data_IF_872180008938
#
_entry.id   IF_872180008938
#
_cell.length_a   1.000
_cell.length_b   1.000
_cell.length_c   1.000
_cell.angle_alpha   90.00
_cell.angle_beta   90.00
_cell.angle_gamma   90.00
#
_symmetry.space_group_name_H-M   'P 1'
#
loop_
_entity.id
_entity.type
_entity.pdbx_description
1 polymer ?
#
# COMPACT_ATOMS: atom_id res chain seq x y z
N UNK A 1 -2.08 0.44 14.24
CA UNK A 1 -1.71 1.56 14.01
C UNK A 1 -3.09 2.29 15.04
N UNK A 2 -2.20 3.36 15.87
CA UNK A 2 -3.71 4.14 16.92
C UNK A 2 -4.37 5.23 15.68
N UNK A 3 -5.54 5.55 15.98
CA UNK A 3 -6.39 6.50 15.67
C UNK A 3 -5.91 8.23 15.34
N UNK A 4 -4.97 8.90 16.55
CA UNK A 4 -4.84 9.67 16.45
C UNK A 4 -3.10 9.88 15.46
N UNK A 5 -2.40 8.99 15.59
CA UNK A 5 -1.50 8.66 14.89
C UNK A 5 -1.91 8.88 13.10
N UNK A 6 -2.67 8.03 12.86
CA UNK A 6 -3.22 8.20 11.45
C UNK A 6 -3.66 9.43 10.80
N UNK A 7 -4.17 9.63 11.86
CA UNK A 7 -4.75 10.97 11.55
C UNK A 7 -3.83 12.16 11.21
N UNK A 8 -2.73 12.06 11.74
CA UNK A 8 -1.50 12.85 11.46
C UNK A 8 -0.74 12.42 10.69
N UNK A 9 -0.69 11.25 10.00
CA UNK A 9 0.18 10.26 8.90
C UNK A 9 -0.53 10.75 7.85
N UNK A 10 -1.94 10.80 7.61
CA UNK A 10 -3.01 10.38 6.48
C UNK A 10 -2.53 11.79 5.29
N UNK A 11 -2.20 11.31 4.29
CA UNK A 11 -2.08 12.15 3.10
C UNK A 11 -3.52 12.79 2.51
N UNK A 12 -3.88 14.15 2.74
CA UNK A 12 -4.67 14.74 2.57
C UNK A 12 -4.40 15.69 1.34
N UNK A 13 -5.66 15.92 0.00
CA UNK A 13 -5.76 16.46 -0.94
C UNK A 13 -4.44 16.10 -2.33
N UNK A 14 -4.04 14.31 -1.51
CA UNK A 14 -3.63 13.76 -2.29
C UNK A 14 -4.06 12.72 -3.57
N UNK A 15 -3.42 13.15 -5.14
CA UNK A 15 -3.85 12.65 -6.11
C UNK A 15 -4.08 10.91 -6.00
N UNK A 16 -4.89 10.40 -6.46
CA UNK A 16 -5.03 9.13 -6.42
C UNK A 16 -4.10 8.62 -7.55
N UNK A 17 -4.15 9.48 -8.61
CA UNK A 17 -3.53 9.07 -9.58
C UNK A 17 -2.00 9.87 -9.90
N UNK A 18 -0.42 10.19 -9.63
CA UNK A 18 0.38 11.13 -9.20
C UNK A 18 0.50 11.06 -11.49
N UNK A 19 0.84 12.69 -11.46
CA UNK A 19 1.18 13.84 -10.50
C UNK A 19 0.03 14.92 -10.47
N UNK A 20 -1.28 14.96 -11.74
CA UNK A 20 -1.69 15.63 -11.41
C UNK A 20 -3.47 14.58 -11.92
N UNK A 21 -4.15 14.33 -10.72
CA UNK A 21 -5.20 13.91 -10.83
C UNK A 21 -6.46 15.25 -10.65
N UNK A 22 -7.93 15.05 -11.18
CA UNK A 22 -9.01 15.64 -10.26
C UNK A 22 -9.46 14.91 -9.37
N UNK A 23 -9.08 13.80 -8.99
CA UNK A 23 -9.37 12.80 -7.50
C UNK A 23 -8.78 12.69 -7.03
N UNK A 24 -8.44 13.58 -6.20
CA UNK A 24 -8.03 13.79 -4.52
C UNK A 24 -8.59 12.68 -3.70
N UNK A 25 -7.73 12.20 -2.31
CA UNK A 25 -7.99 12.02 -1.02
C UNK A 25 -8.98 13.35 -0.26
N UNK A 26 -9.62 13.17 0.40
CA UNK A 26 -10.91 14.12 1.36
C UNK A 26 -10.02 14.86 2.17
N UNK A 27 -9.52 16.33 2.53
CA UNK A 27 -9.24 17.29 3.08
C UNK A 27 -9.81 17.03 4.57
N UNK A 28 -10.81 17.00 4.79
CA UNK A 28 -11.75 16.05 6.11
C UNK A 28 -12.06 15.09 6.15
N UNK A 29 -11.28 13.91 5.87
CA UNK A 29 -11.19 12.63 6.41
C UNK A 29 -10.70 12.62 7.75
N UNK A 30 -11.51 11.83 8.81
CA UNK A 30 -10.46 11.41 10.41
C UNK A 30 -10.50 10.30 10.53
N UNK A 31 -9.55 9.78 10.87
CA UNK A 31 -9.12 8.63 11.12
C UNK A 31 -10.10 7.62 11.53
N UNK A 32 -10.92 8.05 12.71
CA UNK A 32 -12.07 6.83 13.14
C UNK A 32 -13.00 6.31 11.59
N UNK A 33 -13.39 7.17 10.88
CA UNK A 33 -13.95 7.05 9.81
C UNK A 33 -13.20 5.86 8.25
N UNK A 34 -11.54 5.83 8.13
CA UNK A 34 -10.82 5.07 7.74
C UNK A 34 -11.01 3.40 7.75
N UNK A 35 -11.40 2.99 6.86
CA UNK A 35 -11.35 1.52 7.09
C UNK A 35 -9.96 0.70 6.51
N UNK A 36 -9.41 1.69 5.57
CA UNK A 36 -8.57 1.32 4.18
C UNK A 36 -7.35 2.21 4.08
N UNK A 37 -6.52 1.81 4.50
CA UNK A 37 -4.74 2.34 4.64
C UNK A 37 -4.02 1.60 3.60
N UNK A 38 -3.73 2.29 2.81
CA UNK A 38 -2.80 1.77 1.56
C UNK A 38 -1.53 3.20 1.21
N UNK A 39 -0.77 3.10 0.84
CA UNK A 39 0.34 3.72 0.34
C UNK A 39 0.34 4.06 -1.54
N UNK A 40 1.13 5.10 -1.62
CA UNK A 40 1.72 5.34 -2.97
C UNK A 40 3.12 5.65 -3.58
N UNK A 41 3.31 4.91 -4.17
CA UNK A 41 4.59 5.15 -4.62
C UNK A 41 5.19 6.16 -6.07
N UNK A 42 5.97 5.23 -7.26
CA UNK A 42 6.41 6.11 -8.69
C UNK A 42 5.33 6.05 -9.15
N UNK A 43 4.99 4.49 -8.88
CA UNK A 43 3.65 4.46 -9.92
C UNK A 43 2.26 3.94 -9.80
N UNK A 44 1.99 4.88 -8.85
CA UNK A 44 0.77 4.65 -8.14
C UNK A 44 0.03 4.26 -6.64
N UNK A 45 -0.92 3.79 -6.32
CA UNK A 45 -1.19 2.91 -5.35
C UNK A 45 -0.70 1.41 -5.73
N UNK A 46 -0.23 2.06 -4.17
CA UNK A 46 0.83 0.21 -3.39
C UNK A 46 0.47 -0.97 -3.09
N UNK A 47 -0.04 -1.59 -3.87
CA UNK A 47 -1.17 -3.36 -3.45
C UNK A 47 -0.37 -3.88 -2.49
N UNK A 48 1.14 -3.59 -2.42
CA UNK A 48 2.39 -5.01 -2.08
C UNK A 48 2.06 -4.58 -0.38
N UNK A 49 1.40 -3.65 0.17
CA UNK A 49 0.92 -3.48 1.78
C UNK A 49 0.18 -2.56 2.18
N UNK A 50 -1.12 -3.07 2.73
CA UNK A 50 -2.37 -2.49 3.03
C UNK A 50 -2.73 -3.12 4.71
N UNK A 51 -3.43 -2.15 4.71
CA UNK A 51 -4.78 -2.45 6.48
C UNK A 51 -5.87 -2.04 6.17
N UNK A 52 -6.83 -3.24 6.16
CA UNK A 52 -7.62 -3.48 6.00
C UNK A 52 -8.82 -3.33 7.27
N UNK A 53 -9.51 -2.46 8.55
CA UNK A 53 -10.85 -2.68 8.87
C UNK A 53 -11.35 -3.69 8.89
N UNK A 54 -11.65 -4.45 9.78
CA UNK A 54 -12.44 -5.75 9.95
C UNK A 54 -13.96 -5.04 10.14
N UNK A 55 -14.67 -5.09 9.21
CA UNK A 55 -15.98 -5.34 9.17
C UNK A 55 -16.97 -5.40 7.95
N UNK A 56 -17.96 -4.51 8.12
CA UNK A 56 -19.37 -4.83 7.23
C UNK A 56 -18.36 -4.11 5.54
N UNK A 57 -17.66 -2.85 6.02
CA UNK A 57 -17.29 -2.13 5.04
C UNK A 57 -16.37 -2.87 4.61
N UNK A 58 -15.43 -3.25 4.90
CA UNK A 58 -14.39 -4.00 4.46
C UNK A 58 -15.14 -5.89 3.46
N UNK A 59 -15.75 -6.60 3.66
CA UNK A 59 -16.70 -7.59 3.15
C UNK A 59 -17.22 -6.56 1.83
N UNK A 60 -17.81 -5.30 1.98
CA UNK A 60 -18.19 -4.75 0.48
C UNK A 60 -17.27 -4.76 -0.15
N UNK A 61 -16.10 -3.82 0.05
CA UNK A 61 -14.71 -3.32 -0.53
C UNK A 61 -14.30 -4.32 -0.95
N UNK A 62 -14.02 -5.60 -0.26
CA UNK A 62 -13.36 -6.91 -1.18
C UNK A 62 -14.43 -7.28 -2.33
N UNK A 63 -15.79 -7.63 -1.97
CA UNK A 63 -16.67 -8.37 -3.21
C UNK A 63 -16.22 -7.25 -4.51
N UNK A 64 -16.38 -5.78 -4.20
CA UNK A 64 -16.54 -4.99 -5.37
C UNK A 64 -15.06 -5.19 -5.88
N UNK A 65 -13.52 -5.22 -5.38
CA UNK A 65 -12.27 -5.26 -5.36
C UNK A 65 -12.33 -6.99 -6.91
N UNK A 66 -13.09 -7.47 -5.80
CA UNK A 66 -12.67 -9.06 -6.35
C UNK A 66 -13.85 -9.46 -7.49
N UNK A 67 -14.82 -8.77 -7.65
CA UNK A 67 -15.91 -8.66 -8.94
C UNK A 67 -15.38 -9.21 -9.93
N UNK A 68 -16.03 -10.21 -10.37
CA UNK A 68 -15.55 -10.85 -12.10
C UNK A 68 -15.28 -10.01 -13.30
N UNK A 69 -16.53 -8.79 -13.01
CA UNK A 69 -16.35 -7.55 -13.48
C UNK A 69 -14.71 -6.81 -13.58
N UNK A 70 -13.72 -7.00 -12.23
CA UNK A 70 -13.10 -6.14 -12.36
C UNK A 70 -11.75 -7.19 -12.48
N UNK A 71 -11.73 -8.74 -12.37
CA UNK A 71 -11.38 -9.58 -12.56
C UNK A 71 -10.62 -9.87 -13.96
N UNK A 72 -12.13 -10.17 -14.40
CA UNK A 72 -12.22 -10.64 -16.23
C UNK A 72 -11.73 -9.39 -17.54
N UNK A 73 -11.41 -7.90 -17.06
CA UNK A 73 -10.47 -6.88 -17.64
C UNK A 73 -9.40 -6.92 -17.24
N UNK A 74 -9.13 -6.40 -18.55
CA UNK A 74 -7.34 -6.68 -18.57
C UNK A 74 -6.60 -5.28 -18.44
N UNK A 75 -6.60 -4.86 -17.26
CA UNK A 75 -6.17 -3.78 -16.90
C UNK A 75 -4.63 -3.91 -16.87
N UNK A 76 -4.12 -2.79 -16.94
CA UNK A 76 -2.43 -3.01 -17.77
C UNK A 76 -1.40 -3.05 -16.66
N UNK A 77 -1.69 -2.76 -15.09
CA UNK A 77 -1.08 -3.12 -13.70
C UNK A 77 -2.02 -3.78 -12.89
N UNK A 78 -2.57 -4.96 -13.50
CA UNK A 78 -3.31 -5.84 -12.63
C UNK A 78 -4.57 -5.29 -11.73
N UNK A 79 -4.19 -5.85 -11.00
CA UNK A 79 -5.02 -5.34 -9.61
C UNK A 79 -5.26 -3.82 -9.20
N UNK A 80 -3.87 -3.25 -9.22
CA UNK A 80 -3.59 -1.94 -8.95
C UNK A 80 -4.56 -0.96 -9.60
N UNK A 81 -4.12 -1.10 -11.44
CA UNK A 81 -5.25 -0.23 -11.99
C UNK A 81 -6.49 -0.20 -11.62
N UNK A 82 -6.89 -1.57 -11.52
CA UNK A 82 -8.12 -1.69 -11.10
C UNK A 82 -8.93 -0.91 -9.54
N UNK A 83 -7.87 -1.04 -8.60
CA UNK A 83 -7.87 -0.34 -7.77
C UNK A 83 -8.24 0.86 -7.66
N UNK A 84 -6.88 1.61 -8.22
CA UNK A 84 -7.20 3.13 -8.96
C UNK A 84 -8.04 3.42 -9.69
N UNK A 85 -8.77 2.37 -10.76
CA UNK A 85 -10.29 3.00 -11.25
C UNK A 85 -11.66 2.86 -10.01
N UNK A 86 -11.64 1.77 -9.58
CA UNK A 86 -12.64 1.64 -8.10
C UNK A 86 -12.39 3.15 -7.67
N UNK A 87 -11.35 3.18 -6.89
CA UNK A 87 -11.26 4.40 -5.80
C UNK A 87 -11.49 6.10 -6.56
N UNK A 88 -11.35 6.36 -7.99
CA UNK A 88 -12.00 7.05 -8.97
C UNK A 88 -13.06 7.63 -8.93
N UNK A 89 -13.54 6.22 -8.89
CA UNK A 89 -15.41 6.19 -9.63
C UNK A 89 -16.52 5.26 -8.65
N UNK A 90 -15.70 5.01 -7.34
CA UNK A 90 -17.02 5.24 -6.18
C UNK A 90 -16.61 5.93 -5.32
N UNK A 91 -16.88 7.31 -5.05
CA UNK A 91 -16.90 7.70 -3.75
C UNK A 91 -17.37 7.11 -2.27
N UNK A 92 -18.33 5.84 -2.26
CA UNK A 92 -18.16 5.73 -1.65
C UNK A 92 -17.26 4.30 -1.06
N UNK A 93 -15.78 4.02 -1.48
CA UNK A 93 -14.82 3.75 -1.39
C UNK A 93 -13.68 4.94 -0.88
N UNK A 94 -13.62 5.60 -1.81
CA UNK A 94 -12.27 6.65 -1.55
C UNK A 94 -12.99 7.29 -0.27
N UNK A 95 -14.47 7.36 0.22
CA UNK A 95 -14.39 7.98 1.70
C UNK A 95 -13.92 7.23 2.57
N UNK A 96 -13.23 6.06 2.92
CA UNK A 96 -13.11 5.18 3.67
C UNK A 96 -11.36 5.15 3.30
N UNK A 97 -10.82 5.85 2.33
CA UNK A 97 -9.05 5.04 2.20
C UNK A 97 -8.62 6.17 2.42
N UNK A 98 -7.46 6.24 3.34
CA UNK A 98 -6.44 6.90 3.69
C UNK A 98 -5.03 6.26 2.88
N UNK A 99 -3.82 7.48 2.10
CA UNK A 99 -2.74 6.96 1.88
C UNK A 99 -2.15 7.81 3.28
N UNK A 100 -1.17 7.15 3.30
CA UNK A 100 0.10 6.91 4.44
C UNK A 100 1.18 7.18 3.61
N UNK A 101 2.34 7.75 4.10
CA UNK A 101 3.55 7.54 3.47
C UNK A 101 4.46 6.62 3.43
N UNK A 102 4.83 6.03 1.87
CA UNK A 102 5.22 4.89 1.65
C UNK A 102 6.15 3.60 2.84
N UNK A 103 7.13 4.78 3.46
CA UNK A 103 7.80 3.74 4.41
C UNK A 103 6.94 3.63 5.73
N UNK A 104 5.74 4.33 6.12
CA UNK A 104 5.05 3.64 7.19
C UNK A 104 4.33 2.43 7.49
N UNK A 105 4.58 1.47 6.20
CA UNK A 105 4.27 0.14 6.24
C UNK A 105 4.71 -0.55 4.67
N UNK A 106 4.99 0.12 3.80
CA UNK A 106 5.85 -0.59 2.29
C UNK A 106 7.24 -0.12 2.17
N UNK A 107 7.80 0.01 2.95
CA UNK A 107 9.60 0.62 2.52
C UNK A 107 9.97 -0.34 1.22
N UNK A 108 10.74 0.17 0.55
CA UNK A 108 11.39 -1.13 -0.55
C UNK A 108 12.50 -1.32 -0.09
N UNK A 109 13.14 -2.27 -0.32
CA UNK A 109 14.54 -2.22 -0.49
C UNK A 109 15.90 -1.36 -1.53
N UNK A 110 14.89 -1.14 -2.42
CA UNK A 110 15.65 0.04 -3.61
C UNK A 110 15.29 1.12 -3.69
N UNK A 111 15.59 2.12 -4.31
CA UNK A 111 15.21 3.26 -4.87
C UNK A 111 14.64 3.25 -5.84
N UNK A 112 14.28 2.48 -6.66
CA UNK A 112 14.53 2.62 -7.84
C UNK A 112 12.72 2.88 -8.19
N UNK A 113 11.75 1.82 -7.24
CA UNK A 113 10.01 2.37 -7.31
C UNK A 113 9.74 3.04 -6.37
N UNK A 114 10.43 3.46 -5.22
CA UNK A 114 10.03 4.36 -4.15
C UNK A 114 11.03 4.31 -3.33
N UNK A 115 10.46 4.92 -2.10
CA UNK A 115 10.85 5.28 -1.07
C UNK A 115 11.76 4.25 -0.11
N UNK A 116 13.00 3.90 -0.15
CA UNK A 116 14.24 2.70 0.11
C UNK A 116 13.84 2.64 1.46
N UNK A 117 14.14 1.48 2.34
CA UNK A 117 13.92 1.13 3.90
C UNK A 117 14.87 2.13 4.61
N UNK A 118 14.80 2.43 5.85
CA UNK A 118 15.95 2.80 6.48
C UNK A 118 15.36 1.81 8.42
N UNK A 119 16.33 2.07 8.80
CA UNK A 119 16.42 1.34 10.51
C UNK A 119 14.93 2.30 11.26
N UNK A 120 13.96 1.22 11.66
CA UNK A 120 12.85 1.79 12.18
C UNK A 120 11.86 1.72 11.44
N UNK A 121 11.65 1.20 9.93
CA UNK A 121 10.41 1.13 9.51
C UNK A 121 10.05 -0.30 9.91
N UNK A 122 8.77 -0.52 9.44
CA UNK A 122 8.29 -1.91 9.95
C UNK A 122 8.35 -3.00 9.08
N UNK A 123 8.38 -2.77 8.13
CA UNK A 123 8.40 -3.55 6.93
C UNK A 123 9.23 -3.54 5.87
N UNK A 124 9.97 -4.10 5.34
CA UNK A 124 10.57 -4.64 3.80
C UNK A 124 9.79 -5.18 2.59
N UNK A 125 9.80 -4.24 1.29
CA UNK A 125 9.00 -4.95 0.10
C UNK A 125 9.77 -4.80 -0.96
N UNK A 126 10.49 -6.42 -1.23
CA UNK A 126 11.31 -6.99 -2.16
C UNK A 126 10.43 -6.87 -3.32
N UNK A 127 10.43 -5.52 -3.94
CA UNK A 127 9.35 -4.96 -5.22
C UNK A 127 10.31 -5.25 -6.57
N UNK A 128 9.38 -5.99 -7.29
CA UNK A 128 9.99 -6.00 -8.43
C UNK A 128 11.01 -7.17 -8.68
N UNK A 129 11.46 -8.17 -7.51
CA UNK A 129 11.84 -9.29 -7.85
C UNK A 129 11.61 -10.24 -8.48
N UNK A 130 13.14 -11.40 -9.14
CA UNK A 130 12.37 -12.25 -10.05
C UNK A 130 12.28 -13.44 -8.73
N UNK A 131 11.25 -14.51 -9.33
CA UNK A 131 11.28 -16.07 -8.82
C UNK A 131 12.91 -16.61 -8.81
N UNK A 132 13.36 -16.10 -9.58
CA UNK A 132 15.22 -17.15 -9.72
C UNK A 132 15.71 -15.76 -10.52
N UNK A 133 17.79 -16.62 -10.74
CA UNK A 133 18.60 -15.44 -11.19
C UNK A 133 19.28 -14.59 -9.63
N UNK A 134 20.08 -13.67 -10.37
CA UNK A 134 20.58 -12.81 -9.68
C UNK A 134 20.09 -11.88 -8.77
N UNK A 135 18.60 -11.46 -9.53
CA UNK A 135 17.76 -10.22 -8.79
C UNK A 135 16.42 -11.15 -7.99
N UNK A 136 16.91 -12.21 -7.52
CA UNK A 136 15.63 -13.06 -6.73
C UNK A 136 15.06 -12.92 -6.05
N UNK A 137 13.86 -12.60 -5.42
CA UNK A 137 13.67 -12.03 -4.22
C UNK A 137 14.22 -12.98 -2.73
N UNK A 138 14.85 -13.98 -3.06
CA UNK A 138 15.54 -15.16 -1.81
C UNK A 138 16.97 -13.86 -2.02
N UNK A 139 17.70 -13.54 -2.92
CA UNK A 139 19.33 -13.05 -2.89
C UNK A 139 19.05 -11.31 -2.58
N UNK A 140 17.73 -10.63 -2.81
CA UNK A 140 16.99 -9.49 -1.92
C UNK A 140 17.17 -9.53 -0.74
N UNK A 141 16.50 -10.55 -0.54
CA UNK A 141 16.06 -10.77 1.47
C UNK A 141 17.24 -11.22 2.14
N UNK A 142 18.20 -11.69 1.53
CA UNK A 142 19.51 -12.65 2.21
C UNK A 142 20.60 -11.04 2.84
N UNK A 143 20.49 -9.85 2.12
CA UNK A 143 21.02 -9.43 2.21
C UNK A 143 20.59 -8.20 3.95
N UNK A 144 19.38 -8.54 4.19
CA UNK A 144 18.48 -8.34 4.94
C UNK A 144 18.55 -9.61 6.37
N UNK A 145 19.28 -10.33 6.05
CA UNK A 145 18.46 -11.71 7.16
C UNK A 145 19.07 -11.14 8.65
N UNK A 146 20.44 -10.92 8.19
CA UNK A 146 21.54 -10.55 9.29
C UNK A 146 20.95 -9.51 10.48
N UNK A 147 20.20 -8.44 9.61
CA UNK A 147 19.47 -7.21 10.50
C UNK A 147 18.15 -7.91 11.27
N UNK A 148 17.58 -8.69 10.71
CA UNK A 148 16.39 -9.15 10.76
C UNK A 148 16.90 -10.67 11.93
N UNK A 149 17.69 -11.74 11.53
CA UNK A 149 18.42 -12.50 12.91
C UNK A 149 18.70 -12.06 14.42
N UNK A 150 19.24 -10.45 13.91
CA UNK A 150 19.84 -9.92 15.08
C UNK A 150 18.49 -9.54 16.03
N UNK A 151 17.44 -8.93 15.20
CA UNK A 151 16.65 -7.90 15.69
C UNK A 151 15.52 -8.98 16.49
N UNK A 152 15.59 -10.12 15.82
CA UNK A 152 14.79 -11.00 16.42
C UNK A 152 14.92 -12.17 16.86
N UNK A 153 15.92 -13.61 16.35
CA UNK A 153 16.70 -14.33 16.93
C UNK A 153 17.56 -14.46 17.80
N UNK A 154 17.43 -12.92 19.27
CA UNK A 154 17.94 -13.36 20.44
C UNK A 154 17.08 -13.50 21.58
N UNK A 155 16.70 -15.07 21.05
CA UNK A 155 15.74 -15.62 22.05
C UNK A 155 15.22 -16.70 21.52
N UNK A 156 15.59 -18.08 20.87
CA UNK A 156 15.34 -19.35 20.62
C UNK A 156 16.36 -20.41 21.09
#
# INVERSE_FOLDING_TARGET
MGAQRLEEMMLKDQSIVPPESIIKTFSHLKARDVDFVITQDKDGLATSSLVLRNGEWAKFFLDTWFDPMYRSYNFQKAETHALEHIVQWHPTILSRLAIVPQRAINAYSTVDHGAQYKDGDIAIVFAQCSGSGTKSCANEAERYSQQWRASFGADR
#
